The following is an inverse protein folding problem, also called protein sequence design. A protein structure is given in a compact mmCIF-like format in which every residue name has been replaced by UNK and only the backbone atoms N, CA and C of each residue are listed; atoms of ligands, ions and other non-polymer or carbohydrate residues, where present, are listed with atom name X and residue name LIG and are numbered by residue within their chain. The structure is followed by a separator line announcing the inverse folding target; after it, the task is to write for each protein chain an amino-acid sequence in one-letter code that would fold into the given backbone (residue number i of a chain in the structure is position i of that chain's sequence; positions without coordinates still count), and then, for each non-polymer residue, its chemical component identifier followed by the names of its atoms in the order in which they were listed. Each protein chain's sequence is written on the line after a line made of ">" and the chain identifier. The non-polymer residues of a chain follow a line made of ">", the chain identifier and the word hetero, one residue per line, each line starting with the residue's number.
data_IF_769224002930
#
_entry.id   IF_769224002930
#
_cell.length_a   1.000
_cell.length_b   1.000
_cell.length_c   1.000
_cell.angle_alpha   90.00
_cell.angle_beta   90.00
_cell.angle_gamma   90.00
#
_symmetry.space_group_name_H-M   'P 1'
#
loop_
_entity.id
_entity.type
_entity.pdbx_description
1 polymer ?
#
# COMPACT_ATOMS: atom_id res chain seq x y z
N UNK A 1 6.47 21.12 -4.07
CA UNK A 1 6.20 21.56 -3.64
C UNK A 1 4.88 22.17 -2.59
N UNK A 2 4.68 23.25 -2.92
CA UNK A 2 3.28 24.43 -2.74
C UNK A 2 2.19 23.47 -2.68
N UNK A 3 2.10 22.10 -3.43
CA UNK A 3 0.46 21.37 -2.58
C UNK A 3 1.03 20.57 -1.71
N UNK A 4 2.02 20.25 -1.25
CA UNK A 4 2.75 19.66 0.01
C UNK A 4 2.11 20.02 1.14
N UNK A 5 3.07 21.18 0.83
CA UNK A 5 2.47 22.09 2.47
C UNK A 5 2.14 22.16 3.04
N UNK A 6 0.73 22.66 2.60
CA UNK A 6 -0.64 23.29 3.24
C UNK A 6 -1.21 21.93 3.18
N UNK A 7 -1.13 20.84 2.41
CA UNK A 7 -1.40 18.70 2.99
C UNK A 7 -0.87 18.89 4.71
N UNK A 8 0.46 19.14 4.93
CA UNK A 8 0.70 19.08 6.20
C UNK A 8 0.11 19.58 7.55
N UNK A 9 -0.59 20.69 6.88
CA UNK A 9 -1.22 21.53 7.94
C UNK A 9 -2.01 20.43 8.17
N UNK A 10 -3.08 21.01 7.40
CA UNK A 10 -4.40 20.08 6.90
C UNK A 10 -4.49 19.18 7.53
N UNK A 11 -3.22 17.22 7.47
CA UNK A 11 -3.34 16.34 8.13
C UNK A 11 -3.28 16.29 9.45
N UNK A 12 -2.14 17.15 10.20
CA UNK A 12 -1.89 17.73 11.88
C UNK A 12 -3.02 18.06 12.00
N UNK A 13 -3.65 19.15 11.62
CA UNK A 13 -5.13 19.37 12.40
C UNK A 13 -6.28 17.80 12.23
N UNK A 14 -6.24 17.48 11.01
CA UNK A 14 -6.82 16.25 11.40
C UNK A 14 -6.60 14.71 11.94
N UNK A 15 -5.56 14.50 12.08
CA UNK A 15 -4.66 13.32 12.97
C UNK A 15 -5.60 14.44 14.66
N UNK A 16 -5.31 15.17 14.76
CA UNK A 16 -5.01 16.05 15.80
C UNK A 16 -6.69 15.86 16.94
N UNK A 17 -7.56 16.10 15.57
CA UNK A 17 -9.00 15.95 15.70
C UNK A 17 -9.75 14.63 16.50
N UNK A 18 -8.43 13.43 15.64
CA UNK A 18 -9.52 12.31 15.50
C UNK A 18 -8.31 12.05 16.90
N UNK A 19 -7.76 12.23 17.48
CA UNK A 19 -7.20 11.57 18.78
C UNK A 19 -7.45 12.44 20.05
N UNK A 20 -7.74 13.92 20.05
CA UNK A 20 -8.49 14.25 20.61
C UNK A 20 -9.77 13.73 21.30
N UNK A 21 -10.40 13.09 20.36
CA UNK A 21 -11.91 12.63 20.63
C UNK A 21 -11.58 11.08 21.46
N UNK A 22 -11.13 10.49 20.99
CA UNK A 22 -9.85 9.31 21.75
C UNK A 22 -9.80 9.27 23.52
N UNK A 23 -9.16 10.53 23.77
CA UNK A 23 -7.96 10.95 24.02
C UNK A 23 -8.99 11.80 25.60
N UNK A 24 -10.06 12.19 25.11
CA UNK A 24 -11.45 12.94 25.84
C UNK A 24 -12.45 11.99 26.07
N UNK A 25 -12.12 10.88 25.82
CA UNK A 25 -13.34 9.86 25.51
C UNK A 25 -14.78 10.64 24.65
N UNK A 26 -14.78 11.77 23.83
CA UNK A 26 -16.11 12.38 23.11
C UNK A 26 -16.81 10.72 22.30
N UNK A 27 -15.88 10.22 21.81
CA UNK A 27 -15.75 8.99 21.03
C UNK A 27 -16.51 7.93 21.40
N UNK A 28 -16.57 7.80 22.63
CA UNK A 28 -17.67 7.01 24.02
C UNK A 28 -19.53 7.58 23.38
N UNK A 29 -19.86 8.69 23.24
CA UNK A 29 -21.11 9.32 22.97
C UNK A 29 -21.17 8.68 21.29
N UNK A 30 -20.56 8.86 20.78
CA UNK A 30 -20.42 8.14 19.01
C UNK A 30 -20.81 7.25 18.70
N UNK A 31 -19.72 6.01 19.55
CA UNK A 31 -19.87 4.58 19.54
C UNK A 31 -21.62 3.96 19.68
N UNK A 32 -22.21 5.18 20.42
CA UNK A 32 -23.88 4.09 21.31
C UNK A 32 -24.85 5.17 20.50
N UNK A 33 -24.52 6.21 19.73
CA UNK A 33 -25.44 6.81 18.80
C UNK A 33 -25.76 5.93 17.36
N UNK A 34 -26.73 5.69 16.68
CA UNK A 34 -27.15 4.74 16.38
C UNK A 34 -26.73 5.19 14.85
N UNK A 35 -25.68 5.34 14.58
CA UNK A 35 -24.70 5.97 13.32
C UNK A 35 -24.12 5.05 13.30
N UNK A 36 -23.74 4.48 11.76
CA UNK A 36 -22.72 3.61 11.34
C UNK A 36 -21.21 4.16 11.37
N UNK A 37 -20.34 3.51 11.41
CA UNK A 37 -19.33 3.92 11.43
C UNK A 37 -18.50 4.55 10.69
N UNK A 38 -18.64 4.39 9.33
CA UNK A 38 -18.34 4.69 8.17
C UNK A 38 -18.72 5.95 8.31
N UNK A 39 -20.34 6.32 8.73
CA UNK A 39 -21.12 7.63 8.88
C UNK A 39 -20.31 8.59 9.83
N UNK A 40 -19.69 8.10 10.89
CA UNK A 40 -18.71 9.10 11.58
C UNK A 40 -17.63 9.57 11.18
N UNK A 41 -16.60 8.60 10.56
CA UNK A 41 -15.93 8.63 10.23
C UNK A 41 -15.74 9.42 8.65
N UNK A 42 -16.40 9.21 7.78
CA UNK A 42 -16.52 9.84 6.93
C UNK A 42 -17.18 11.17 7.19
N UNK A 43 -18.45 11.61 8.20
CA UNK A 43 -18.94 12.95 8.13
C UNK A 43 -17.37 13.12 8.68
N UNK A 44 -16.54 12.91 9.64
CA UNK A 44 -15.48 14.13 9.86
C UNK A 44 -14.39 13.84 9.29
N UNK A 45 -14.02 12.71 7.65
CA UNK A 45 -13.05 13.34 6.97
C UNK A 45 -13.31 14.31 6.18
N UNK A 46 -14.67 14.33 5.60
CA UNK A 46 -15.16 14.84 4.26
C UNK A 46 -15.00 16.60 4.38
N UNK A 47 -14.95 17.23 5.61
CA UNK A 47 -14.41 18.69 5.80
C UNK A 47 -12.93 18.39 5.14
N UNK A 48 -12.30 18.14 5.97
CA UNK A 48 -10.78 17.90 5.70
C UNK A 48 -10.59 17.77 4.48
N UNK A 49 -11.00 16.79 3.44
CA UNK A 49 -11.31 16.35 2.00
C UNK A 49 -11.49 17.97 1.51
N UNK A 50 -12.52 18.26 1.38
CA UNK A 50 -13.22 19.98 0.94
C UNK A 50 -12.27 20.94 0.87
N UNK A 51 -11.46 20.88 2.19
CA UNK A 51 -10.53 22.15 2.44
C UNK A 51 -8.79 21.71 1.38
N UNK A 52 -8.57 20.52 1.57
CA UNK A 52 -7.78 20.03 0.94
C UNK A 52 -7.87 20.18 -0.28
N UNK A 53 -9.17 20.25 -1.13
CA UNK A 53 -9.34 20.17 -2.70
C UNK A 53 -9.49 21.51 -2.83
N UNK A 54 -10.53 22.54 -1.68
CA UNK A 54 -10.38 23.84 -1.88
C UNK A 54 -8.81 24.28 -2.05
N UNK A 55 -8.02 24.08 -1.37
CA UNK A 55 -6.36 24.75 -1.40
C UNK A 55 -5.85 24.21 -2.70
N UNK A 56 -5.97 22.72 -2.84
CA UNK A 56 -5.59 22.07 -4.39
C UNK A 56 -6.03 23.12 -5.37
N UNK A 57 -7.23 23.20 -5.93
CA UNK A 57 -7.79 23.70 -6.53
C UNK A 57 -6.99 25.71 -6.88
N UNK A 58 -6.79 26.08 -5.10
CA UNK A 58 -6.25 27.79 -5.14
C UNK A 58 -5.17 27.56 -6.27
N UNK A 59 -3.67 26.78 -5.49
CA UNK A 59 -3.22 26.48 -6.02
C UNK A 59 -2.66 26.26 -7.35
N UNK A 60 -3.73 25.38 -8.19
CA UNK A 60 -3.81 24.42 -9.50
C UNK A 60 -3.85 25.56 -10.25
N UNK A 61 -5.28 26.82 -9.83
CA UNK A 61 -5.44 26.96 -10.88
C UNK A 61 -4.58 29.13 -10.57
N UNK A 62 -4.08 29.07 -9.56
CA UNK A 62 -2.57 30.08 -9.60
C UNK A 62 -1.04 30.21 -9.87
N UNK A 63 -1.30 28.48 -10.33
CA UNK A 63 0.12 28.43 -11.28
C UNK A 63 0.25 28.33 -12.26
N UNK A 64 -0.83 28.02 -13.03
CA UNK A 64 -1.55 28.15 -14.60
C UNK A 64 -1.54 26.98 -14.82
N UNK A 65 -2.35 25.79 -13.79
CA UNK A 65 -2.91 24.30 -14.21
C UNK A 65 -3.95 24.56 -14.09
N UNK A 66 -5.11 23.35 -14.42
CA UNK A 66 -6.36 23.22 -14.70
C UNK A 66 -7.06 21.96 -13.79
N UNK A 67 -7.95 21.78 -13.65
CA UNK A 67 -8.71 20.82 -13.18
C UNK A 67 -8.19 19.61 -13.19
N UNK A 68 -7.53 19.55 -14.29
CA UNK A 68 -6.64 17.68 -14.65
C UNK A 68 -5.57 17.89 -13.07
N UNK A 69 -5.11 19.29 -13.24
CA UNK A 69 -3.87 19.07 -12.03
C UNK A 69 -4.52 18.94 -10.52
N UNK A 70 -5.43 19.36 -10.38
CA UNK A 70 -6.87 19.27 -8.96
C UNK A 70 -7.11 17.64 -9.13
N UNK A 71 -7.47 17.20 -9.89
CA UNK A 71 -7.70 15.87 -10.01
C UNK A 71 -6.39 14.67 -10.16
N UNK A 72 -5.12 14.95 -10.49
CA UNK A 72 -3.86 14.66 -9.90
C UNK A 72 -3.51 14.30 -8.61
N UNK A 73 -3.60 15.74 -7.84
CA UNK A 73 -3.49 15.72 -6.56
C UNK A 73 -4.28 15.46 -5.19
N UNK A 74 -5.62 15.43 -5.50
CA UNK A 74 -6.83 14.64 -5.10
C UNK A 74 -6.22 13.49 -4.40
N UNK A 75 -6.15 12.33 -4.86
CA UNK A 75 -5.62 11.14 -4.44
C UNK A 75 -3.75 10.56 -3.69
N UNK A 76 -3.44 11.97 -3.60
CA UNK A 76 -2.06 12.45 -2.77
C UNK A 76 -2.82 12.67 -1.69
N UNK A 77 -4.14 13.68 -1.21
CA UNK A 77 -4.40 14.00 -0.49
C UNK A 77 -5.43 12.88 0.22
N UNK A 78 -6.35 12.11 -0.31
CA UNK A 78 -6.49 11.39 0.25
C UNK A 78 -6.14 10.34 1.00
N UNK A 79 -4.84 9.76 0.53
CA UNK A 79 -3.70 9.03 1.24
C UNK A 79 -3.47 9.33 2.25
N UNK A 80 -2.73 10.46 1.88
CA UNK A 80 -2.65 11.15 3.38
C UNK A 80 -3.68 11.52 4.45
N UNK A 81 -4.63 11.89 4.41
CA UNK A 81 -5.26 11.82 5.44
C UNK A 81 -6.18 10.46 5.81
N UNK A 82 -5.87 9.34 4.51
CA UNK A 82 -6.21 7.82 5.01
C UNK A 82 -5.29 7.31 5.77
N UNK A 83 -4.09 7.39 5.64
CA UNK A 83 -2.80 7.08 6.45
C UNK A 83 -2.64 7.89 8.16
N UNK A 84 -2.94 9.15 8.18
CA UNK A 84 -3.44 9.66 8.73
C UNK A 84 -4.11 9.53 10.15
N UNK A 85 -5.85 9.18 9.73
CA UNK A 85 -6.36 8.25 10.33
C UNK A 85 -5.95 7.05 10.94
N UNK A 86 -5.66 6.37 10.26
CA UNK A 86 -5.02 5.18 10.68
C UNK A 86 -3.78 5.46 12.12
N UNK A 87 -3.00 6.37 11.52
CA UNK A 87 -2.10 6.55 13.03
C UNK A 87 -2.87 7.51 14.35
N UNK A 88 -3.84 8.17 13.67
CA UNK A 88 -4.58 8.86 14.85
C UNK A 88 -5.26 7.60 15.63
N UNK A 89 -5.79 6.40 14.88
CA UNK A 89 -6.65 5.41 15.43
C UNK A 89 -5.46 4.77 16.39
N UNK A 90 -4.35 4.64 16.30
CA UNK A 90 -2.76 3.74 16.69
C UNK A 90 -2.08 4.73 17.53
N UNK A 91 -2.02 5.42 17.68
CA UNK A 91 -1.34 6.57 18.35
C UNK A 91 -1.74 6.35 19.83
N UNK A 92 -1.20 6.92 20.63
CA UNK A 92 -1.59 6.72 22.49
C UNK A 92 -1.69 7.88 22.83
N UNK A 93 -0.68 9.03 22.10
CA UNK A 93 -0.51 10.19 22.72
C UNK A 93 -0.23 11.25 21.55
N UNK A 94 -0.17 12.85 21.61
CA UNK A 94 0.32 13.57 20.37
C UNK A 94 1.26 13.19 20.22
N UNK A 95 2.39 13.08 21.28
CA UNK A 95 4.01 12.51 20.83
C UNK A 95 3.97 10.84 20.08
N UNK A 96 3.07 10.34 20.06
CA UNK A 96 2.95 9.38 19.52
C UNK A 96 2.61 9.63 18.16
N UNK A 97 1.79 10.26 18.15
CA UNK A 97 0.75 10.77 16.56
C UNK A 97 1.95 11.58 15.94
N UNK A 98 2.66 12.56 16.36
CA UNK A 98 3.41 13.25 15.52
C UNK A 98 4.73 12.55 15.04
N UNK A 99 5.35 11.78 15.77
CA UNK A 99 6.06 10.38 15.43
C UNK A 99 5.70 9.98 13.69
N UNK A 100 3.96 9.09 14.07
CA UNK A 100 3.29 8.36 12.84
C UNK A 100 3.18 9.57 11.70
N UNK A 101 2.77 10.46 11.93
CA UNK A 101 2.22 11.23 10.83
C UNK A 101 3.76 12.34 10.34
N UNK A 102 5.13 12.17 11.16
CA UNK A 102 6.38 12.39 10.35
C UNK A 102 6.69 11.44 9.37
N UNK A 103 6.87 10.10 10.00
CA UNK A 103 7.09 8.75 9.39
C UNK A 103 6.24 8.40 7.85
N UNK A 104 5.04 8.68 8.37
CA UNK A 104 3.49 8.66 7.08
C UNK A 104 4.55 9.79 5.76
N UNK A 105 4.23 11.56 6.72
CA UNK A 105 5.02 12.36 5.68
C UNK A 105 5.93 12.37 4.69
N UNK A 106 7.18 11.66 6.02
CA UNK A 106 8.26 11.40 4.91
C UNK A 106 8.44 10.34 4.37
N UNK A 107 7.71 9.28 4.05
CA UNK A 107 7.24 8.43 3.12
C UNK A 107 6.76 8.45 1.45
N UNK A 108 5.18 9.00 2.17
CA UNK A 108 4.34 10.09 0.90
C UNK A 108 5.28 10.86 0.16
N UNK A 109 5.74 11.65 1.17
CA UNK A 109 6.74 12.77 0.19
C UNK A 109 7.38 12.41 -0.75
N UNK A 110 8.74 11.12 -0.10
CA UNK A 110 9.75 10.91 -0.74
C UNK A 110 9.00 9.77 -1.94
N UNK A 111 7.95 9.31 -2.20
CA UNK A 111 7.21 8.82 -2.89
C UNK A 111 6.70 9.55 -4.33
N UNK A 112 6.18 10.83 -3.73
CA UNK A 112 5.31 11.85 -4.66
C UNK A 112 6.93 12.36 -5.51
N UNK A 113 8.00 12.90 -4.95
CA UNK A 113 9.07 13.53 -5.58
C UNK A 113 10.18 12.76 -5.99
N UNK A 114 10.49 11.41 -5.76
CA UNK A 114 11.53 10.91 -6.33
C UNK A 114 11.61 10.44 -7.69
N UNK A 115 10.11 10.08 -8.12
CA UNK A 115 9.92 9.74 -9.99
C UNK A 115 9.54 11.17 -10.17
N UNK A 116 8.89 12.23 -9.83
CA UNK A 116 9.02 13.25 -10.64
C UNK A 116 9.99 14.24 -11.08
N UNK A 117 11.33 13.59 -10.35
CA UNK A 117 12.71 13.98 -10.56
C UNK A 117 13.06 13.83 -12.25
N UNK A 118 13.01 12.49 -12.34
CA UNK A 118 13.20 11.52 -13.88
C UNK A 118 12.28 12.38 -15.03
N UNK A 119 12.03 13.81 -15.06
CA UNK A 119 10.92 14.29 -16.01
C UNK A 119 11.51 14.32 -17.51
N UNK A 120 13.09 14.03 -17.71
CA UNK A 120 12.99 13.33 -18.76
C UNK A 120 12.83 11.71 -19.32
N UNK A 121 12.28 11.02 -18.92
CA UNK A 121 11.93 9.73 -18.59
C UNK A 121 10.66 9.50 -18.36
N UNK A 122 9.64 9.52 -18.83
CA UNK A 122 8.30 9.06 -19.00
C UNK A 122 7.83 8.26 -18.27
N UNK A 123 8.08 6.97 -18.25
CA UNK A 123 7.24 5.84 -17.71
C UNK A 123 7.92 6.21 -16.19
N UNK A 124 9.26 6.49 -15.83
CA UNK A 124 10.03 6.59 -14.23
C UNK A 124 9.21 7.88 -14.00
N UNK A 125 9.04 9.15 -14.30
CA UNK A 125 8.43 10.38 -13.80
C UNK A 125 6.90 10.10 -13.38
N UNK A 126 5.93 8.89 -14.26
CA UNK A 126 4.84 8.87 -14.03
C UNK A 126 4.30 7.91 -12.95
N UNK A 127 5.12 7.30 -12.51
CA UNK A 127 5.33 7.29 -10.70
C UNK A 127 4.86 7.68 -10.08
N UNK A 128 5.02 8.56 -9.89
CA UNK A 128 4.14 10.06 -9.39
C UNK A 128 2.63 11.11 -9.83
N UNK A 129 1.44 10.85 -9.25
CA UNK A 129 0.78 11.80 -9.76
C UNK A 129 1.31 12.87 -9.82
N UNK A 130 2.49 13.98 -8.92
CA UNK A 130 2.74 14.95 -8.88
C UNK A 130 3.07 15.37 -10.25
N UNK A 131 3.77 14.61 -11.15
CA UNK A 131 3.99 14.15 -12.84
C UNK A 131 3.23 14.87 -14.06
N UNK A 132 1.88 14.53 -13.51
CA UNK A 132 0.65 14.72 -14.19
C UNK A 132 0.45 16.31 -14.45
N UNK A 133 0.80 16.96 -13.03
CA UNK A 133 0.54 18.28 -13.10
C UNK A 133 2.11 19.34 -13.64
N UNK A 134 3.25 18.38 -13.24
CA UNK A 134 4.25 18.78 -14.34
C UNK A 134 3.83 18.99 -15.33
N UNK A 135 3.98 17.57 -16.13
CA UNK A 135 2.86 17.50 -17.61
C UNK A 135 2.36 18.53 -18.13
N UNK A 136 1.24 18.84 -17.24
CA UNK A 136 0.37 19.93 -17.79
C UNK A 136 0.97 21.45 -18.53
N UNK A 137 1.48 21.87 -16.74
CA UNK A 137 2.13 23.08 -16.99
C UNK A 137 3.28 23.17 -17.94
N UNK A 138 4.07 21.99 -18.53
CA UNK A 138 4.82 21.95 -19.62
C UNK A 138 4.05 22.18 -21.52
N UNK A 139 2.82 21.69 -20.80
CA UNK A 139 2.00 21.91 -22.36
C UNK A 139 2.19 20.47 -22.94
N UNK A 140 2.32 19.38 -21.76
CA UNK A 140 2.67 18.10 -22.73
C UNK A 140 0.62 17.39 -22.49
N UNK A 141 0.74 16.29 -23.59
CA UNK A 141 -0.45 15.77 -23.59
C UNK A 141 -0.54 14.43 -22.42
N UNK A 142 -1.45 14.83 -21.24
CA UNK A 142 -1.65 13.91 -20.02
C UNK A 142 -2.65 12.98 -20.57
N UNK A 143 -2.75 11.40 -21.39
CA UNK A 143 -3.49 10.81 -22.12
C UNK A 143 -4.22 9.81 -20.52
N UNK A 144 -5.30 9.29 -20.91
CA UNK A 144 -5.90 8.68 -19.76
C UNK A 144 -5.41 7.32 -19.28
N UNK A 145 -4.36 6.42 -19.66
CA UNK A 145 -3.23 5.53 -19.40
C UNK A 145 -2.59 5.89 -18.15
N UNK A 146 -1.74 7.08 -18.34
CA UNK A 146 -1.04 8.42 -17.65
C UNK A 146 -1.73 8.26 -16.30
N UNK A 147 -2.67 9.08 -16.51
CA UNK A 147 -3.40 9.34 -15.45
C UNK A 147 -3.94 8.13 -14.41
N UNK A 148 -4.43 7.05 -14.78
CA UNK A 148 -5.33 6.05 -13.99
C UNK A 148 -3.95 5.35 -13.97
N UNK A 149 -2.43 5.30 -14.73
CA UNK A 149 -1.45 4.49 -13.78
C UNK A 149 -0.71 5.23 -12.98
N UNK A 150 -0.98 6.50 -12.79
CA UNK A 150 -0.10 7.60 -11.19
C UNK A 150 -1.36 7.78 -10.01
N UNK A 151 -2.36 7.16 -10.65
CA UNK A 151 -3.56 8.10 -9.62
C UNK A 151 -4.55 6.98 -8.67
N UNK A 152 -4.18 5.30 -9.82
CA UNK A 152 -5.31 4.55 -9.39
C UNK A 152 -4.34 3.98 -7.74
N UNK A 153 -3.15 3.37 -8.05
CA UNK A 153 -2.27 2.95 -6.80
C UNK A 153 -2.91 3.77 -5.30
N UNK A 154 -2.93 4.89 -5.85
CA UNK A 154 -3.25 6.25 -4.25
C UNK A 154 -4.60 5.92 -3.71
N UNK A 155 -5.86 5.87 -4.78
CA UNK A 155 -7.29 6.05 -4.75
C UNK A 155 -7.12 4.57 -4.29
N UNK A 156 -6.64 3.54 -4.49
CA UNK A 156 -7.38 2.08 -3.88
C UNK A 156 -6.25 2.07 -2.71
N UNK A 157 -4.67 2.21 -2.22
CA UNK A 157 -4.29 2.34 -1.21
C UNK A 157 -5.08 3.35 0.00
N UNK A 158 -5.86 4.42 -0.16
CA UNK A 158 -6.59 5.20 0.64
C UNK A 158 -8.11 5.08 0.91
N UNK A 159 -8.49 3.79 0.20
CA UNK A 159 -9.78 3.05 0.19
C UNK A 159 -9.23 1.79 1.01
N UNK A 160 -8.25 1.25 0.77
CA UNK A 160 -7.37 0.28 2.39
C UNK A 160 -7.16 0.96 3.63
N UNK A 161 -6.46 1.80 3.58
CA UNK A 161 -6.48 2.83 4.69
C UNK A 161 -7.59 2.84 6.06
N UNK A 162 -8.56 3.75 5.00
CA UNK A 162 -9.78 3.95 5.32
C UNK A 162 -10.63 2.48 5.83
N UNK A 163 -10.85 1.69 4.69
CA UNK A 163 -11.03 0.22 5.62
C UNK A 163 -10.31 -0.36 6.54
N UNK A 164 -9.13 -0.05 6.48
CA UNK A 164 -8.51 -0.58 7.96
C UNK A 164 -8.70 0.58 9.13
N UNK A 165 -9.05 1.57 9.09
CA UNK A 165 -9.21 2.83 9.97
C UNK A 165 -10.36 2.55 10.52
N UNK A 166 -11.50 2.11 9.97
CA UNK A 166 -12.56 2.18 10.54
C UNK A 166 -13.08 0.63 11.06
N UNK A 167 -11.99 -0.52 11.04
CA UNK A 167 -12.03 -1.45 11.08
C UNK A 167 -11.59 -1.64 12.82
N UNK A 168 -11.20 -0.50 13.37
CA UNK A 168 -10.44 -0.84 14.29
C UNK A 168 -11.53 0.88 15.01
N UNK A 169 -12.26 1.11 14.54
CA UNK A 169 -13.29 2.16 15.06
C UNK A 169 -14.48 1.62 16.01
N UNK A 170 -13.39 0.98 17.20
CA UNK A 170 -14.45 0.09 18.06
C UNK A 170 -14.51 -0.09 19.47
N UNK A 171 -14.78 0.40 20.43
CA UNK A 171 -14.50 0.44 22.20
C UNK A 171 -13.52 -0.59 22.67
N UNK A 172 -13.15 -1.33 21.96
CA UNK A 172 -12.36 -2.23 22.36
C UNK A 172 -10.65 -1.94 21.97
N UNK A 173 -10.83 -1.18 20.96
CA UNK A 173 -9.56 -0.71 20.03
C UNK A 173 -9.40 0.71 20.32
N UNK A 174 -10.36 1.70 20.01
CA UNK A 174 -10.00 2.96 20.60
C UNK A 174 -9.33 3.56 21.37
N UNK A 175 -9.80 2.60 22.65
CA UNK A 175 -9.43 2.75 24.12
C UNK A 175 -8.11 1.72 24.82
N UNK A 176 -7.67 0.79 23.63
CA UNK A 176 -6.92 -0.33 24.16
C UNK A 176 -5.42 0.68 24.05
N UNK A 177 -4.39 0.50 25.08
CA UNK A 177 -2.61 1.13 25.37
C UNK A 177 -2.29 0.13 24.89
N UNK A 178 -1.99 -0.75 23.66
CA UNK A 178 -1.19 -1.34 23.12
C UNK A 178 -0.36 -0.60 22.28
N UNK A 179 0.78 -0.85 22.34
CA UNK A 179 1.74 -0.45 21.03
C UNK A 179 1.26 -0.41 19.87
N UNK A 180 1.32 0.83 19.11
CA UNK A 180 1.55 0.95 17.81
C UNK A 180 1.25 -0.18 16.78
N UNK A 181 2.11 -0.94 16.88
CA UNK A 181 2.54 -2.38 15.90
C UNK A 181 1.43 -3.20 16.75
N UNK A 182 1.25 -3.35 17.60
CA UNK A 182 0.10 -4.50 17.89
C UNK A 182 -1.13 -3.93 17.49
N UNK A 183 -1.52 -2.59 17.31
CA UNK A 183 -2.57 -2.25 17.20
C UNK A 183 -2.87 -1.75 15.42
N UNK A 184 -2.18 -2.47 15.16
CA UNK A 184 -1.93 -2.43 13.77
C UNK A 184 -2.16 -4.40 13.48
N UNK A 185 -1.84 -4.79 13.99
CA UNK A 185 -2.30 -6.32 14.34
C UNK A 185 -3.34 -6.57 14.06
N UNK A 186 -4.35 -5.74 14.96
CA UNK A 186 -5.20 -5.54 15.49
C UNK A 186 -6.40 -5.08 14.52
N UNK A 187 -5.73 -4.35 13.67
CA UNK A 187 -6.89 -3.74 12.52
C UNK A 187 -6.67 -4.67 11.11
N UNK A 188 -5.69 -5.06 10.81
CA UNK A 188 -5.57 -6.92 10.07
C UNK A 188 -6.88 -7.41 10.55
N UNK A 189 -6.06 -8.31 11.93
CA UNK A 189 -7.27 -9.03 12.20
C UNK A 189 -8.66 -8.62 12.73
N UNK A 190 -9.29 -7.53 12.57
CA UNK A 190 -10.95 -7.09 12.56
C UNK A 190 -10.97 -7.21 11.24
N UNK A 191 -10.14 -7.80 10.44
CA UNK A 191 -10.76 -7.99 9.15
C UNK A 191 -10.99 -9.56 8.55
N UNK A 192 -10.68 -10.45 9.39
CA UNK A 192 -10.50 -11.57 9.36
C UNK A 192 -11.76 -12.34 10.01
N UNK A 193 -12.15 -13.60 9.15
CA UNK A 193 -13.21 -14.69 9.52
C UNK A 193 -13.07 -16.13 9.23
N UNK A 194 -12.30 -15.97 7.82
CA UNK A 194 -11.95 -17.10 7.27
C UNK A 194 -11.07 -17.30 6.88
N UNK A 195 -10.38 -18.59 5.56
CA UNK A 195 -9.92 -18.40 4.57
C UNK A 195 -10.46 -17.42 3.30
N UNK A 196 -11.49 -17.30 3.18
CA UNK A 196 -11.83 -16.12 2.20
C UNK A 196 -11.17 -14.47 2.62
N UNK A 197 -11.78 -14.14 4.26
CA UNK A 197 -10.73 -13.12 4.67
C UNK A 197 -9.65 -12.83 4.45
N UNK A 198 -8.86 -14.06 4.32
CA UNK A 198 -7.35 -13.93 4.08
C UNK A 198 -7.20 -13.85 2.78
N UNK A 199 -7.59 -14.50 1.70
CA UNK A 199 -7.51 -14.14 0.58
C UNK A 199 -7.99 -12.66 -0.10
N UNK A 200 -9.24 -11.58 0.44
CA UNK A 200 -9.26 -10.65 -0.06
C UNK A 200 -8.65 -9.74 0.72
N UNK A 201 -7.89 -10.39 1.67
CA UNK A 201 -6.98 -8.81 2.99
C UNK A 201 -5.78 -8.45 1.77
N UNK A 202 -5.11 -10.30 1.31
CA UNK A 202 -4.17 -10.07 0.64
C UNK A 202 -4.03 -9.46 -0.68
N UNK A 203 -5.97 -9.68 -1.24
CA UNK A 203 -5.25 -8.95 -2.77
C UNK A 203 -6.05 -7.55 -2.15
N UNK A 204 -6.32 -7.23 -1.25
CA UNK A 204 -6.29 -5.54 -0.81
C UNK A 204 -5.23 -5.11 -0.19
N UNK A 205 -3.80 -5.60 0.36
CA UNK A 205 -2.60 -5.24 0.32
C UNK A 205 -1.75 -4.82 -1.16
N UNK A 206 -2.48 -5.39 -2.85
CA UNK A 206 -1.80 -5.42 -3.79
C UNK A 206 -1.66 -4.01 -3.84
N UNK A 207 -2.26 -2.99 -3.97
CA UNK A 207 -2.07 -1.74 -4.06
C UNK A 207 -0.65 -0.96 -3.37
N UNK A 208 -0.42 -1.11 -2.15
CA UNK A 208 0.82 -1.20 -1.20
C UNK A 208 1.68 -1.44 -1.74
N UNK A 209 1.48 -3.23 -2.42
CA UNK A 209 2.87 -3.72 -3.08
C UNK A 209 3.49 -3.37 -4.19
N UNK A 210 2.61 -2.68 -4.83
CA UNK A 210 2.54 -1.78 -5.74
C UNK A 210 3.25 -0.26 -5.78
N UNK A 211 2.65 0.23 -4.82
CA UNK A 211 3.19 1.58 -4.53
C UNK A 211 4.71 1.22 -3.97
N UNK A 212 5.18 0.13 -3.30
CA UNK A 212 6.73 0.15 -2.99
C UNK A 212 7.33 -0.23 -3.87
N UNK A 213 7.16 -1.28 -5.18
CA UNK A 213 7.93 -1.77 -6.28
C UNK A 213 8.04 -0.58 -7.03
N UNK A 214 6.81 0.40 -7.27
CA UNK A 214 7.54 1.42 -8.44
C UNK A 214 8.30 2.21 -7.50
N UNK A 215 8.14 2.22 -6.16
CA UNK A 215 9.27 3.19 -5.87
C UNK A 215 10.60 3.03 -5.88
N UNK A 216 10.85 1.07 -5.68
CA UNK A 216 11.73 0.74 -5.76
C UNK A 216 12.60 0.73 -7.06
N UNK A 217 11.30 0.68 -7.75
CA UNK A 217 12.21 1.15 -9.41
C UNK A 217 12.38 2.32 -9.40
N UNK A 218 11.91 3.12 -8.84
CA UNK A 218 11.89 4.88 -9.53
C UNK A 218 13.43 5.28 -8.11
N UNK A 219 13.96 4.52 -7.31
CA UNK A 219 15.14 4.87 -6.54
C UNK A 219 16.09 4.34 -7.02
N UNK A 220 16.08 2.56 -7.50
CA UNK A 220 17.10 1.85 -8.25
C UNK A 220 17.78 2.09 -9.20
N UNK A 221 16.65 2.84 -10.08
CA UNK A 221 17.10 3.11 -11.74
C UNK A 221 18.43 4.45 -12.29
N UNK A 222 18.37 4.97 -10.86
CA UNK A 222 19.73 5.61 -11.02
C UNK A 222 21.05 4.72 -10.91
N UNK A 223 21.12 3.24 -10.14
CA UNK A 223 22.62 2.82 -10.08
C UNK A 223 22.23 1.44 -11.02
N UNK A 224 23.67 1.11 -11.66
CA UNK A 224 23.86 0.11 -13.03
C UNK A 224 22.84 -0.53 -12.88
N UNK A 225 22.91 -1.73 -14.13
CA UNK A 225 22.01 -2.80 -14.14
C UNK A 225 22.33 -3.99 -13.25
N UNK A 226 23.43 -4.05 -13.55
CA UNK A 226 24.31 -5.01 -12.81
C UNK A 226 23.91 -5.38 -11.61
N UNK A 227 23.52 -3.97 -10.57
CA UNK A 227 22.96 -4.09 -9.38
C UNK A 227 21.71 -3.67 -8.99
N UNK A 228 21.33 -3.05 -9.54
CA UNK A 228 19.72 -2.56 -9.44
C UNK A 228 18.59 -4.00 -9.74
N UNK A 229 19.01 -4.75 -10.86
CA UNK A 229 18.63 -6.06 -11.13
C UNK A 229 18.27 -6.67 -10.16
N UNK A 230 19.48 -7.30 -9.78
CA UNK A 230 19.51 -7.90 -8.49
C UNK A 230 18.33 -7.67 -6.89
N UNK A 231 19.04 -5.88 -6.83
CA UNK A 231 18.35 -5.35 -5.83
C UNK A 231 16.68 -5.33 -5.90
N UNK A 232 16.85 -5.02 -7.09
CA UNK A 232 14.41 -4.67 -7.19
C UNK A 232 13.99 -6.73 -6.96
N UNK A 233 14.71 -7.26 -7.23
CA UNK A 233 14.27 -8.58 -7.57
C UNK A 233 13.70 -9.34 -5.62
N UNK A 234 15.09 -8.15 -4.85
CA UNK A 234 15.34 -8.79 -3.34
C UNK A 234 13.71 -7.53 -3.21
N UNK A 235 13.67 -6.73 -3.30
CA UNK A 235 12.64 -5.67 -3.20
C UNK A 235 11.24 -5.89 -3.14
N UNK A 236 10.98 -6.35 -4.41
CA UNK A 236 10.06 -7.38 -4.84
C UNK A 236 9.81 -8.44 -3.87
N UNK A 237 10.35 -9.12 -3.57
CA UNK A 237 10.06 -10.37 -2.77
C UNK A 237 9.59 -10.33 -1.57
N UNK A 238 10.81 -9.22 -0.59
CA UNK A 238 10.36 -8.49 0.41
C UNK A 238 9.37 -8.52 0.39
N UNK A 239 8.29 -7.32 -0.11
CA UNK A 239 7.66 -6.93 0.19
C UNK A 239 6.20 -7.41 0.00
N UNK A 240 6.20 -8.55 -1.13
CA UNK A 240 5.18 -9.06 -1.89
C UNK A 240 4.94 -10.31 -0.56
N UNK A 241 6.05 -10.67 0.22
CA UNK A 241 6.31 -11.89 0.97
C UNK A 241 5.73 -11.42 2.42
N UNK A 242 6.16 -10.39 2.92
CA UNK A 242 5.28 -9.37 3.92
C UNK A 242 4.01 -9.29 3.68
N UNK A 243 3.44 -8.73 2.51
CA UNK A 243 1.91 -8.34 1.87
C UNK A 243 1.53 -9.96 2.67
N UNK A 244 1.77 -10.72 1.96
CA UNK A 244 0.98 -12.17 1.73
C UNK A 244 0.90 -12.60 3.27
N UNK A 245 1.75 -12.58 4.13
CA UNK A 245 2.03 -13.13 5.60
C UNK A 245 1.56 -12.56 6.57
N UNK A 246 1.47 -11.21 6.76
CA UNK A 246 1.84 -10.45 7.77
C UNK A 246 0.13 -10.56 8.63
N UNK A 247 -0.94 -10.15 7.90
CA UNK A 247 -2.26 -10.46 8.09
C UNK A 247 -2.63 -11.87 8.81
N UNK A 248 -1.83 -12.97 8.46
CA UNK A 248 -1.85 -14.73 9.18
C UNK A 248 -1.30 -14.55 9.92
N UNK A 249 -0.08 -14.06 10.27
CA UNK A 249 0.14 -13.82 11.74
C UNK A 249 -0.66 -12.88 12.55
N UNK A 250 -1.26 -11.36 12.23
CA UNK A 250 -1.87 -11.03 13.10
C UNK A 250 -3.37 -11.69 13.53
N UNK A 251 -3.62 -12.78 12.41
CA UNK A 251 -4.59 -13.89 13.24
C UNK A 251 -4.17 -14.88 13.94
N UNK A 252 -2.73 -15.15 14.10
CA UNK A 252 -2.45 -16.25 14.84
C UNK A 252 -2.01 -15.70 16.21
N UNK A 253 -1.48 -14.28 16.32
CA UNK A 253 -0.95 -13.38 17.63
C UNK A 253 -2.51 -13.52 18.34
N UNK A 254 -3.80 -12.95 17.61
CA UNK A 254 -5.06 -12.79 18.15
C UNK A 254 -5.86 -14.11 18.60
N UNK A 255 -5.43 -15.03 17.96
CA UNK A 255 -5.64 -16.51 18.05
C UNK A 255 -7.20 -16.64 17.29
N UNK A 256 -7.76 -15.52 16.54
CA UNK A 256 -8.62 -15.76 15.40
C UNK A 256 -8.57 -17.43 14.98
N UNK A 257 -7.43 -18.04 14.43
CA UNK A 257 -7.22 -19.21 13.92
C UNK A 257 -6.54 -19.96 14.46
N UNK A 258 -6.86 -21.39 14.85
CA UNK A 258 -6.25 -22.66 15.49
C UNK A 258 -4.95 -22.83 14.57
N UNK A 259 -3.97 -22.88 15.63
CA UNK A 259 -2.96 -23.76 15.46
C UNK A 259 -2.31 -24.73 14.46
N UNK A 260 -2.77 -25.16 13.95
CA UNK A 260 -2.91 -26.52 12.95
C UNK A 260 -2.03 -26.07 11.94
N UNK A 261 -1.18 -27.49 11.61
CA UNK A 261 -0.53 -26.82 10.07
C UNK A 261 -1.17 -27.08 9.20
N UNK A 262 -2.71 -28.10 8.77
CA UNK A 262 -3.49 -27.77 8.02
C UNK A 262 -4.40 -26.70 7.95
N UNK A 263 -4.75 -26.16 8.99
CA UNK A 263 -4.76 -24.45 9.12
C UNK A 263 -3.54 -23.49 8.56
N UNK A 264 -2.79 -23.63 8.84
CA UNK A 264 -1.74 -22.86 8.79
C UNK A 264 -1.48 -23.03 7.07
N UNK A 265 -1.39 -24.05 6.17
CA UNK A 265 -1.48 -24.51 4.78
C UNK A 265 -2.48 -24.29 4.00
N UNK A 266 -4.03 -24.06 4.60
CA UNK A 266 -4.64 -23.26 4.16
C UNK A 266 -4.87 -21.82 3.91
N UNK A 267 -4.84 -21.30 4.78
CA UNK A 267 -4.43 -19.62 5.17
C UNK A 267 -3.31 -19.03 3.99
N UNK A 268 -2.34 -20.04 4.03
CA UNK A 268 -0.64 -19.79 3.31
C UNK A 268 -1.30 -20.05 1.50
N UNK A 269 -2.40 -20.94 1.21
CA UNK A 269 -2.78 -21.35 0.09
C UNK A 269 -3.99 -20.24 -0.45
N UNK A 270 -4.84 -19.86 0.61
CA UNK A 270 -6.01 -18.73 0.38
C UNK A 270 -5.10 -17.22 -0.10
N UNK A 271 -4.33 -17.11 0.73
CA UNK A 271 -3.26 -15.92 0.49
C UNK A 271 -2.36 -15.49 -0.82
N UNK A 272 -1.60 -16.88 -0.62
CA UNK A 272 -1.14 -16.94 -2.58
C UNK A 272 -2.12 -16.66 -3.63
N UNK A 273 -3.12 -17.81 -3.45
CA UNK A 273 -4.06 -17.75 -4.47
C UNK A 273 -4.59 -15.94 -4.59
N UNK A 274 -5.05 -15.45 -3.57
CA UNK A 274 -5.24 -14.32 -3.26
C UNK A 274 -4.43 -13.32 -4.19
N UNK A 275 -2.93 -12.81 -3.76
CA UNK A 275 -1.97 -12.43 -4.39
C UNK A 275 -2.20 -12.74 -5.59
N UNK A 276 -2.01 -13.91 -6.31
CA UNK A 276 -1.84 -14.24 -7.58
C UNK A 276 -2.65 -13.95 -8.15
N UNK A 277 -4.37 -13.42 -7.72
CA UNK A 277 -5.25 -12.89 -8.86
C UNK A 277 -5.28 -11.34 -9.10
N UNK A 278 -5.10 -10.60 -7.47
CA UNK A 278 -4.99 -9.69 -7.91
C UNK A 278 -3.79 -8.87 -8.13
N UNK A 279 -2.31 -9.61 -8.32
CA UNK A 279 -1.33 -9.20 -9.05
C UNK A 279 -1.78 -8.90 -10.53
N UNK A 280 -2.47 -9.48 -11.04
CA UNK A 280 -2.78 -9.39 -12.36
C UNK A 280 -3.42 -8.08 -12.68
N UNK A 281 -4.15 -7.62 -11.90
CA UNK A 281 -4.81 -6.31 -12.19
C UNK A 281 -3.88 -5.11 -12.47
N UNK A 282 -2.54 -4.81 -11.77
CA UNK A 282 -1.04 -4.53 -12.90
C UNK A 282 -0.78 -4.42 -13.56
N UNK A 283 -1.22 -5.33 -14.96
CA UNK A 283 -1.39 -4.94 -15.85
C UNK A 283 -1.72 -3.79 -16.70
N UNK A 284 -2.06 -2.70 -15.61
CA UNK A 284 -2.50 -1.16 -16.10
C UNK A 284 -0.92 -0.68 -16.56
N UNK A 285 0.35 -1.11 -15.65
CA UNK A 285 1.36 -0.34 -16.11
C UNK A 285 2.30 -0.89 -17.38
N UNK A 286 1.49 -1.82 -18.28
CA UNK A 286 1.44 -1.79 -19.52
C UNK A 286 1.15 -1.24 -20.62
N UNK A 287 0.35 0.25 -19.94
CA UNK A 287 -0.30 1.00 -20.76
C UNK A 287 0.81 2.24 -20.72
N UNK A 288 2.01 2.52 -19.78
CA UNK A 288 2.64 3.38 -19.76
C UNK A 288 4.00 3.21 -19.78
N UNK A 289 3.97 2.18 -20.86
CA UNK A 289 5.50 1.49 -21.64
C UNK A 289 6.53 1.09 -20.53
N UNK A 290 6.48 1.18 -19.24
CA UNK A 290 7.46 0.85 -18.07
C UNK A 290 7.92 -0.76 -18.12
N UNK A 291 7.27 -1.86 -18.82
CA UNK A 291 7.93 -2.66 -19.36
C UNK A 291 8.86 -2.43 -20.45
N UNK A 292 9.36 -1.27 -21.20
CA UNK A 292 10.10 -0.84 -22.01
C UNK A 292 11.30 -0.41 -21.47
N UNK A 293 11.74 0.01 -19.68
CA UNK A 293 12.36 0.00 -19.09
C UNK A 293 13.09 -1.40 -18.86
N UNK A 294 14.52 -2.22 -18.53
CA UNK A 294 14.98 -3.44 -18.35
C UNK A 294 14.23 -3.31 -16.74
N UNK A 295 14.54 -2.38 -15.81
CA UNK A 295 14.49 -2.31 -14.55
C UNK A 295 13.00 -2.72 -14.35
N UNK A 296 11.89 -1.82 -15.29
CA UNK A 296 10.50 -1.88 -14.51
C UNK A 296 9.88 -3.30 -15.44
N UNK A 297 11.07 -4.08 -16.41
CA UNK A 297 9.94 -4.91 -16.80
C UNK A 297 10.75 -6.41 -15.31
N UNK A 298 11.92 -6.31 -15.64
CA UNK A 298 12.32 -7.14 -13.81
C UNK A 298 11.52 -6.85 -12.55
N UNK A 299 10.49 -5.88 -12.70
CA UNK A 299 9.76 -5.42 -10.94
C UNK A 299 8.12 -5.50 -11.45
N UNK A 300 8.04 -5.68 -12.43
CA UNK A 300 6.26 -5.80 -12.96
C UNK A 300 6.23 -7.01 -13.97
N UNK A 301 7.14 -7.14 -14.74
CA UNK A 301 6.61 -8.76 -15.80
C UNK A 301 6.45 -10.27 -14.41
N UNK A 302 5.11 -10.45 -15.01
CA UNK A 302 4.77 -11.79 -13.77
C UNK A 302 5.65 -12.81 -15.04
N UNK A 303 6.51 -13.43 -13.63
CA UNK A 303 7.42 -14.44 -13.93
C UNK A 303 7.08 -15.47 -15.05
N UNK A 304 7.29 -15.59 -16.51
CA UNK A 304 6.91 -16.23 -17.40
C UNK A 304 5.40 -15.75 -18.60
N UNK A 305 4.95 -14.87 -18.55
CA UNK A 305 3.98 -14.20 -18.77
C UNK A 305 4.14 -13.58 -20.59
N UNK A 306 5.04 -14.14 -21.40
CA UNK A 306 5.13 -13.28 -22.99
C UNK A 306 3.82 -14.50 -23.02
N UNK A 307 3.61 -13.51 -24.61
CA UNK A 307 1.71 -13.66 -25.04
C UNK A 307 2.18 -14.60 -25.67
N UNK A 308 3.33 -15.74 -25.94
CA UNK A 308 3.83 -16.61 -27.06
C UNK A 308 3.53 -17.73 -25.68
N UNK A 309 3.83 -17.98 -24.43
CA UNK A 309 3.97 -18.87 -23.53
C UNK A 309 2.81 -19.48 -22.65
N UNK A 310 2.49 -20.67 -22.95
CA UNK A 310 0.98 -21.49 -22.84
C UNK A 310 1.15 -21.48 -21.24
N UNK A 311 0.06 -22.26 -20.83
CA UNK A 311 -1.20 -22.40 -19.55
C UNK A 311 0.16 -22.77 -18.43
N UNK A 312 0.82 -23.56 -18.65
CA UNK A 312 2.06 -24.38 -18.00
C UNK A 312 3.07 -22.73 -17.26
N UNK A 313 2.81 -21.91 -17.86
CA UNK A 313 3.99 -20.72 -16.53
C UNK A 313 2.76 -19.91 -16.23
N UNK A 314 1.76 -19.98 -16.31
CA UNK A 314 0.98 -19.73 -15.23
C UNK A 314 0.79 -20.20 -13.61
N UNK A 315 1.32 -21.34 -13.91
CA UNK A 315 0.94 -22.28 -12.62
C UNK A 315 2.35 -21.79 -11.19
N UNK A 316 3.44 -21.57 -12.64
CA UNK A 316 4.96 -21.34 -12.05
C UNK A 316 4.39 -20.26 -10.88
N UNK A 317 4.52 -18.69 -10.96
CA UNK A 317 4.12 -17.76 -10.08
C UNK A 317 3.07 -18.24 -8.88
N UNK A 318 2.36 -19.13 -9.34
CA UNK A 318 1.28 -19.23 -8.68
C UNK A 318 1.24 -20.40 -6.96
N UNK A 319 2.15 -21.22 -7.64
CA UNK A 319 2.80 -22.31 -7.10
C UNK A 319 3.32 -21.55 -6.18
N UNK A 320 4.75 -21.10 -6.44
CA UNK A 320 5.29 -19.83 -5.95
C UNK A 320 5.00 -19.03 -4.58
N UNK A 321 3.48 -18.43 -4.82
CA UNK A 321 2.99 -17.49 -4.21
C UNK A 321 3.13 -18.76 -2.66
N UNK A 322 1.88 -20.21 -3.32
CA UNK A 322 1.08 -20.91 -2.25
C UNK A 322 2.50 -21.21 -1.05
N UNK A 323 3.50 -21.44 -1.82
CA UNK A 323 4.53 -22.36 -1.39
C UNK A 323 5.00 -21.01 -0.27
N UNK A 324 5.72 -19.84 -0.73
CA UNK A 324 6.53 -18.70 0.20
C UNK A 324 5.36 -18.40 1.03
N UNK A 325 4.22 -18.51 1.04
CA UNK A 325 3.31 -17.96 1.65
C UNK A 325 3.30 -19.16 2.79
N UNK A 326 2.60 -20.51 2.45
CA UNK A 326 2.21 -21.78 2.92
C UNK A 326 3.61 -21.97 4.18
N UNK A 327 4.98 -21.47 3.91
CA UNK A 327 6.18 -21.84 4.53
C UNK A 327 6.06 -20.41 5.70
N UNK A 328 5.59 -19.16 5.25
CA UNK A 328 5.12 -17.78 6.51
C UNK A 328 4.45 -18.15 7.21
N UNK A 329 3.61 -18.79 6.75
CA UNK A 329 2.23 -19.01 7.69
C UNK A 329 2.38 -20.70 8.76
N UNK A 330 3.54 -21.04 8.33
CA UNK A 330 3.83 -22.36 9.23
C UNK A 330 4.72 -21.75 10.20
N UNK A 331 5.14 -20.62 9.99
CA UNK A 331 6.14 -19.92 11.11
C UNK A 331 5.39 -19.28 12.39
N UNK A 332 4.24 -18.41 11.13
CA UNK A 332 3.33 -17.56 12.10
C UNK A 332 2.75 -17.88 13.04
N UNK A 333 1.71 -19.37 13.25
CA UNK A 333 1.40 -20.45 13.71
C UNK A 333 2.62 -20.75 15.26
N UNK A 334 3.50 -20.20 15.39
CA UNK A 334 4.20 -20.38 16.55
C UNK A 334 4.47 -19.24 17.62
N UNK A 335 5.02 -18.25 16.55
CA UNK A 335 5.62 -16.96 17.16
C UNK A 335 6.56 -16.02 16.52
N UNK A 336 6.80 -14.84 16.74
CA UNK A 336 7.18 -13.71 15.92
C UNK A 336 8.89 -14.13 15.22
N UNK A 337 9.54 -14.88 16.30
CA UNK A 337 11.17 -15.03 15.56
C UNK A 337 10.48 -16.20 15.00
N UNK A 338 9.87 -17.24 14.92
CA UNK A 338 9.95 -18.56 13.91
C UNK A 338 9.30 -17.59 11.98
N UNK A 339 8.25 -16.93 12.85
CA UNK A 339 7.51 -15.78 11.94
C UNK A 339 8.80 -15.25 11.18
N UNK A 340 9.58 -14.61 11.49
CA UNK A 340 10.40 -13.73 10.89
C UNK A 340 11.76 -15.03 10.15
N UNK A 341 11.73 -16.16 10.87
CA UNK A 341 12.61 -16.98 10.03
C UNK A 341 11.86 -17.53 8.83
N UNK A 342 10.91 -18.18 8.92
CA UNK A 342 10.26 -18.39 7.91
C UNK A 342 10.06 -17.70 6.77
N UNK A 343 9.58 -16.46 6.81
CA UNK A 343 9.59 -15.52 6.06
C UNK A 343 11.04 -14.90 5.31
N UNK A 344 12.24 -15.11 6.02
CA UNK A 344 13.19 -15.05 5.50
C UNK A 344 13.75 -15.90 4.61
N UNK A 345 13.02 -17.23 4.47
CA UNK A 345 13.17 -18.43 3.70
C UNK A 345 12.05 -18.15 2.70
N UNK A 346 10.80 -17.67 2.65
CA UNK A 346 10.42 -17.55 1.88
C UNK A 346 10.56 -16.34 0.95
N UNK A 347 11.12 -15.27 1.56
CA UNK A 347 12.07 -14.41 0.41
C UNK A 347 12.96 -14.53 -0.38
N UNK A 348 13.86 -15.78 0.44
CA UNK A 348 15.01 -16.47 -0.50
C UNK A 348 14.39 -16.95 -1.96
N UNK A 349 13.75 -17.88 -1.57
CA UNK A 349 12.99 -18.93 -2.07
C UNK A 349 12.71 -18.32 -3.78
N UNK A 350 11.56 -17.05 -2.97
CA UNK A 350 10.97 -16.00 -3.97
C UNK A 350 12.15 -15.55 -5.20
N UNK A 351 13.11 -14.51 -4.41
CA UNK A 351 14.74 -14.53 -5.23
C UNK A 351 14.55 -15.06 -5.91
N UNK A 352 15.08 -16.06 -5.38
CA UNK A 352 15.63 -17.36 -6.16
C UNK A 352 14.52 -17.81 -7.39
N UNK A 353 13.92 -17.91 -7.32
CA UNK A 353 12.36 -18.11 -8.48
C UNK A 353 12.73 -17.01 -9.39
N UNK A 354 12.14 -15.74 -9.32
CA UNK A 354 12.37 -14.52 -9.93
C UNK A 354 14.21 -14.42 -10.88
N UNK A 355 15.15 -14.55 -9.74
CA UNK A 355 16.36 -14.52 -10.97
C UNK A 355 16.52 -15.93 -11.57
N UNK A 356 15.95 -17.03 -11.29
CA UNK A 356 15.96 -17.68 -12.32
C UNK A 356 15.31 -17.68 -13.51
N UNK A 357 14.27 -17.14 -13.41
CA UNK A 357 13.22 -16.41 -14.67
C UNK A 357 13.98 -15.52 -15.06
N UNK A 358 14.38 -14.57 -14.43
CA UNK A 358 15.13 -13.46 -15.33
C UNK A 358 16.53 -13.85 -16.11
N UNK A 359 17.23 -14.64 -15.62
CA UNK A 359 18.09 -15.27 -16.03
C UNK A 359 17.94 -16.21 -17.51
N UNK A 360 16.55 -17.38 -17.49
CA UNK A 360 15.98 -17.79 -18.39
C UNK A 360 16.17 -17.08 -19.49
N UNK A 361 14.64 -15.98 -19.55
CA UNK A 361 13.85 -15.34 -20.06
C UNK A 361 13.70 -13.92 -20.27
N UNK A 362 14.87 -13.39 -19.63
CA UNK A 362 14.78 -11.65 -19.23
C UNK A 362 15.90 -11.35 -20.24
#
# INVERSE_FOLDING_TARGET
>A
FIFLVPMNFIIQAYGSSILNERISRRGELLLVAPVERLDIVAGKTLPYVAVAVAVTAAIAFGIGGSLLSVFAVIPIALTFLAATFVGAMFARSFKELTFVTVTITVFLTSYIFIPSIFTNVTPIALISPLTLVVMELQGEVVGLGSYVFSTAPFYLSSGVLFLLGTGVYREEDMFSQKRVPLKFLDALDARLSGLRSVGVLTALFVPFVFVFELLGVAVLFILPISISIPAILVVVAVVEEIAKSIHIYAGFENDTFDRSIATALRLGAASGVGFFVAEKFTIVAQAVGLPGLELGRAALQPAGVTPSTGTLLLLGPLVLHIVTTGISALGARRNLRQYVATLLAAVAIHVAYNFGVVQLYG
#
